data_IF_096264905883
#
_entry.id   IF_096264905883
#
_cell.length_a   1.000
_cell.length_b   1.000
_cell.length_c   1.000
_cell.angle_alpha   90.00
_cell.angle_beta   90.00
_cell.angle_gamma   90.00
#
_symmetry.space_group_name_H-M   'P 1'
#
loop_
_entity.id
_entity.type
_entity.pdbx_description
1 polymer ?
#
# COMPACT_ATOMS: atom_id res chain seq x y z
N UNK A 1 -33.01 4.80 -14.98
CA UNK A 1 -31.82 5.71 -15.44
C UNK A 1 -30.56 5.05 -15.21
N UNK A 2 -29.79 4.21 -15.87
CA UNK A 2 -28.89 3.88 -15.73
C UNK A 2 -27.60 4.54 -15.33
N UNK A 3 -27.16 4.21 -14.52
CA UNK A 3 -25.29 4.70 -14.07
C UNK A 3 -24.63 3.42 -13.68
N UNK A 4 -24.36 2.65 -14.33
CA UNK A 4 -23.34 1.18 -14.28
C UNK A 4 -22.07 2.13 -14.03
N UNK A 5 -21.69 1.84 -13.16
CA UNK A 5 -20.02 3.45 -13.11
C UNK A 5 -19.63 2.52 -13.73
N UNK A 6 -18.18 1.90 -14.29
CA UNK A 6 -17.60 1.18 -15.20
C UNK A 6 -16.29 0.27 -13.84
N UNK A 7 -16.44 -0.63 -13.33
CA UNK A 7 -15.51 -1.29 -12.50
C UNK A 7 -14.53 -1.20 -13.17
N UNK A 8 -13.68 -0.35 -13.19
CA UNK A 8 -12.14 -0.82 -13.86
C UNK A 8 -11.22 -1.76 -13.35
N UNK A 9 -11.13 -2.50 -14.00
CA UNK A 9 -10.76 -3.45 -13.71
C UNK A 9 -9.73 -3.71 -14.56
N UNK A 10 -8.54 -2.78 -13.69
CA UNK A 10 -7.40 -2.61 -13.08
C UNK A 10 -7.15 -2.59 -11.57
N UNK A 11 -6.56 -4.43 -11.63
CA UNK A 11 -5.81 -5.36 -10.79
C UNK A 11 -5.96 -4.33 -9.13
N UNK A 12 -7.69 -4.76 -8.87
CA UNK A 12 -7.33 -4.69 -7.45
C UNK A 12 -7.01 -3.43 -6.32
N UNK A 13 -7.99 -2.40 -6.37
CA UNK A 13 -6.97 -1.49 -5.76
C UNK A 13 -7.14 -1.58 -4.02
N UNK A 14 -6.69 -2.77 -4.02
CA UNK A 14 -6.63 -3.65 -2.70
C UNK A 14 -5.64 -3.34 -1.66
N UNK A 15 -5.36 -3.73 -0.24
CA UNK A 15 -4.04 -4.00 -0.18
C UNK A 15 -3.86 -5.45 0.38
N UNK A 16 -2.26 -5.67 -0.48
CA UNK A 16 -1.95 -7.11 -0.58
C UNK A 16 -2.32 -8.41 0.76
N UNK A 17 -2.01 -7.02 1.95
CA UNK A 17 -1.89 -7.58 3.03
C UNK A 17 -3.37 -8.14 4.03
N UNK A 18 -4.36 -7.09 4.16
CA UNK A 18 -5.83 -7.12 4.65
C UNK A 18 -6.47 -7.15 3.36
N UNK A 19 -6.62 -6.95 2.48
CA UNK A 19 -7.36 -7.49 1.46
C UNK A 19 -8.79 -6.32 1.52
N UNK A 20 -8.04 -5.22 2.26
CA UNK A 20 -9.37 -3.59 2.01
C UNK A 20 -8.56 -2.93 1.14
N UNK A 21 -9.84 -2.18 0.26
CA UNK A 21 -9.49 -1.05 -1.07
C UNK A 21 -8.90 -0.34 -0.04
N UNK A 22 -8.36 0.19 -0.75
CA UNK A 22 -7.55 2.07 -0.46
C UNK A 22 -8.45 3.08 -0.61
N UNK A 23 -8.52 4.39 -0.08
CA UNK A 23 -9.09 5.41 -0.15
C UNK A 23 -8.35 6.32 0.29
N UNK A 24 -8.19 7.61 -0.96
CA UNK A 24 -8.14 8.93 -0.87
C UNK A 24 -7.55 9.17 0.57
N UNK A 25 -6.54 9.48 0.98
CA UNK A 25 -5.66 10.41 1.93
C UNK A 25 -5.43 8.64 3.02
N UNK A 26 -5.90 7.54 2.86
CA UNK A 26 -5.22 6.44 3.29
C UNK A 26 -3.58 6.80 3.54
N UNK A 27 -2.93 6.41 4.77
CA UNK A 27 -2.15 6.42 5.24
C UNK A 27 -0.90 5.02 4.70
N UNK A 28 -0.14 5.36 3.72
CA UNK A 28 0.14 3.76 2.75
C UNK A 28 1.57 3.89 2.69
N UNK A 29 2.50 2.74 2.49
CA UNK A 29 3.84 2.90 2.37
C UNK A 29 4.25 1.22 1.00
N UNK A 30 5.11 1.24 0.49
CA UNK A 30 5.55 0.64 -0.20
C UNK A 30 6.20 -0.42 0.19
N UNK A 31 6.09 -1.63 0.16
CA UNK A 31 6.63 -3.05 0.36
C UNK A 31 7.57 -3.45 -1.43
N UNK A 32 8.19 -3.26 -1.63
CA UNK A 32 8.73 -3.69 -2.45
C UNK A 32 9.17 -4.97 -3.42
N UNK A 33 8.41 -5.78 -2.60
CA UNK A 33 7.97 -7.07 -3.31
C UNK A 33 6.23 -7.33 -3.13
N UNK A 34 5.37 -6.19 -2.72
CA UNK A 34 3.66 -6.45 -2.36
C UNK A 34 3.57 -5.65 -3.52
N UNK A 35 4.04 -3.95 -3.35
CA UNK A 35 3.81 -3.01 -3.87
C UNK A 35 3.14 -2.14 -2.85
N UNK A 36 2.03 -1.39 -3.16
CA UNK A 36 1.61 -0.44 -1.96
C UNK A 36 0.69 -1.37 -0.98
N UNK A 37 0.79 -0.59 0.31
CA UNK A 37 0.09 -1.87 1.60
C UNK A 37 -0.32 -0.27 2.04
N UNK A 38 -1.22 -0.67 3.05
CA UNK A 38 -1.58 0.57 4.09
C UNK A 38 -0.40 0.35 5.37
N UNK A 39 0.19 1.60 5.82
CA UNK A 39 1.47 1.37 6.39
C UNK A 39 1.05 0.68 8.11
N UNK A 40 0.02 0.72 8.18
CA UNK A 40 -0.41 0.04 9.85
C UNK A 40 -0.50 -1.91 9.26
N UNK A 41 -0.42 -1.78 7.88
CA UNK A 41 -0.27 -2.95 7.64
C UNK A 41 0.69 -3.67 8.00
N UNK A 42 1.98 -2.97 7.68
CA UNK A 42 3.36 -3.09 7.81
C UNK A 42 4.19 -3.20 9.07
N UNK A 43 3.28 -2.54 9.63
CA UNK A 43 3.58 -2.42 11.54
C UNK A 43 4.11 -3.48 12.13
N UNK A 44 5.50 -3.36 12.50
CA UNK A 44 6.12 -4.55 12.57
C UNK A 44 7.17 -5.63 12.02
N UNK A 45 6.22 -4.93 10.91
CA UNK A 45 7.49 -6.00 9.42
C UNK A 45 8.77 -5.01 9.66
N UNK A 46 10.05 -5.99 9.50
CA UNK A 46 11.73 -5.41 9.20
C UNK A 46 11.54 -4.10 8.19
N UNK A 47 11.81 -3.41 8.61
CA UNK A 47 12.22 -2.41 7.50
C UNK A 47 13.40 -2.60 7.55
N UNK A 48 14.33 -2.63 5.65
CA UNK A 48 15.80 -3.48 5.30
C UNK A 48 16.29 -1.99 4.13
N UNK A 49 17.69 -2.20 4.41
CA UNK A 49 18.20 -1.15 3.53
C UNK A 49 18.21 -2.23 2.21
N UNK A 50 17.30 -1.03 1.49
CA UNK A 50 17.58 -1.83 -0.15
C UNK A 50 18.56 -2.62 -0.97
N UNK A 51 19.85 -1.30 -0.41
CA UNK A 51 21.25 -2.37 -1.15
C UNK A 51 22.06 -3.25 -0.17
N UNK A 52 21.56 -3.56 0.50
CA UNK A 52 22.38 -5.03 1.45
C UNK A 52 21.04 -5.42 1.99
N UNK A 53 19.84 -5.48 1.76
CA UNK A 53 18.94 -6.19 2.72
C UNK A 53 19.01 -6.28 4.52
N UNK A 54 19.91 -5.45 4.91
CA UNK A 54 20.25 -5.23 6.62
C UNK A 54 18.80 -4.35 6.85
N UNK A 55 18.56 -5.05 8.08
CA UNK A 55 17.64 -4.39 9.00
C UNK A 55 18.13 -3.32 9.35
N UNK A 56 17.11 -1.62 9.36
CA UNK A 56 16.90 -0.57 9.48
C UNK A 56 16.44 -0.49 10.15
N UNK A 57 16.85 0.33 11.41
CA UNK A 57 16.04 0.82 12.71
C UNK A 57 14.94 2.51 12.38
N UNK A 58 15.02 2.29 10.89
CA UNK A 58 14.60 3.68 10.64
C UNK A 58 13.18 3.65 10.55
N UNK A 59 12.45 4.37 10.54
CA UNK A 59 10.44 4.46 10.35
C UNK A 59 10.34 3.68 8.97
N UNK A 60 9.66 2.93 8.61
CA UNK A 60 9.08 2.98 7.24
C UNK A 60 8.32 3.98 6.91
N UNK A 61 8.73 4.65 5.23
CA UNK A 61 8.52 6.11 4.95
C UNK A 61 7.01 5.98 4.83
N UNK A 62 5.93 6.66 4.78
CA UNK A 62 4.46 6.47 4.85
C UNK A 62 4.18 7.76 3.63
N UNK A 63 3.12 7.66 2.36
CA UNK A 63 2.57 8.33 1.64
C UNK A 63 0.75 8.59 1.77
N UNK A 64 0.27 9.65 1.28
CA UNK A 64 -1.10 9.33 1.66
C UNK A 64 -1.32 9.12 -0.15
N UNK A 65 -2.52 8.08 -0.04
CA UNK A 65 -2.91 7.27 -0.85
C UNK A 65 -3.48 8.57 -1.76
N UNK A 66 -3.89 8.74 -3.31
CA UNK A 66 -4.44 9.33 -4.51
C UNK A 66 -4.74 8.20 -5.10
N UNK A 67 -5.91 7.90 -5.80
CA UNK A 67 -6.46 7.42 -6.62
C UNK A 67 -6.61 8.38 -8.06
N UNK A 68 -5.63 7.67 -9.11
CA UNK A 68 -5.81 8.53 -10.17
C UNK A 68 -7.27 8.69 -10.89
#
# INVERSE_FOLDING_TARGET
MKSGTRIALHRLDLCPVCLVGFSAGDSCATDIELGTCHAACLEGAPVVYLDTGEPSDGPVTTFPYEPD
#
